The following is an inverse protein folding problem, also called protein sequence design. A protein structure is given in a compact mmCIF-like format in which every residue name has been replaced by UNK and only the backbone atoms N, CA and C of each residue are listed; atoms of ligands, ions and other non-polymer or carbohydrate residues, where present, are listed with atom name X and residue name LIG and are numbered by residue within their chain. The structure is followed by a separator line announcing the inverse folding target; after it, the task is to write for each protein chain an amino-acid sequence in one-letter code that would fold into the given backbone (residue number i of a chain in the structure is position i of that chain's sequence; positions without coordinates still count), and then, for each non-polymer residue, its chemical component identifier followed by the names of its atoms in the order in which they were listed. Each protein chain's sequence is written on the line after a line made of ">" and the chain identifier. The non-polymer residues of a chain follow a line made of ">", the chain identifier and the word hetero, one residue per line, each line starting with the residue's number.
data_IF_849916561031
#
_entry.id   IF_849916561031
#
_cell.length_a   1.000
_cell.length_b   1.000
_cell.length_c   1.000
_cell.angle_alpha   90.00
_cell.angle_beta   90.00
_cell.angle_gamma   90.00
#
_symmetry.space_group_name_H-M   'P 1'
#
loop_
_entity.id
_entity.type
_entity.pdbx_description
1 polymer ?
#
# COMPACT_ATOMS: atom_id res chain seq x y z
N UNK A 1 -19.22 -0.38 23.91
CA UNK A 1 -18.59 -1.39 23.76
C UNK A 1 -19.39 -2.03 22.27
N UNK A 2 -19.41 -1.24 21.06
CA UNK A 2 -19.90 -1.76 20.20
C UNK A 2 -19.29 -3.10 19.53
N UNK A 3 -20.57 -3.89 19.68
CA UNK A 3 -19.68 -5.35 18.71
C UNK A 3 -18.99 -4.83 17.41
N UNK A 4 -17.73 -5.44 17.27
CA UNK A 4 -17.28 -5.64 15.84
C UNK A 4 -17.77 -6.43 14.82
N UNK A 5 -18.76 -5.89 14.35
CA UNK A 5 -19.78 -6.48 13.68
C UNK A 5 -18.64 -6.92 12.52
N UNK A 6 -17.65 -6.07 11.77
CA UNK A 6 -16.88 -6.44 10.45
C UNK A 6 -16.06 -7.98 11.00
N UNK A 7 -15.32 -8.20 11.90
CA UNK A 7 -14.81 -9.11 12.66
C UNK A 7 -15.46 -10.44 13.17
N UNK A 8 -16.87 -10.07 13.48
CA UNK A 8 -18.23 -11.26 13.96
C UNK A 8 -18.25 -11.94 12.33
N UNK A 9 -18.01 -10.98 10.96
CA UNK A 9 -18.67 -11.10 10.00
C UNK A 9 -18.07 -12.16 9.88
N UNK A 10 -16.59 -11.75 9.48
CA UNK A 10 -15.06 -12.37 8.96
C UNK A 10 -14.90 -13.75 9.84
N UNK A 11 -15.30 -13.71 11.10
CA UNK A 11 -14.35 -15.07 12.00
C UNK A 11 -15.61 -15.57 12.06
N UNK A 12 -16.99 -15.69 11.13
CA UNK A 12 -17.94 -16.82 10.89
C UNK A 12 -17.43 -17.88 9.73
N UNK A 13 -16.51 -17.00 8.75
CA UNK A 13 -16.23 -17.90 7.53
C UNK A 13 -14.21 -18.27 7.91
N UNK A 14 -13.64 -17.71 9.12
CA UNK A 14 -12.48 -17.82 9.75
C UNK A 14 -12.36 -19.83 10.29
N UNK A 15 -10.79 -19.97 10.01
CA UNK A 15 -10.78 -21.49 10.65
C UNK A 15 -11.36 -21.46 11.90
N UNK A 16 -10.79 -22.43 12.99
CA UNK A 16 -11.03 -22.36 14.18
C UNK A 16 -10.15 -21.47 15.31
N UNK A 17 -8.87 -21.89 15.29
CA UNK A 17 -7.84 -21.37 16.06
C UNK A 17 -6.90 -20.20 15.21
N UNK A 18 -6.50 -19.48 15.75
CA UNK A 18 -4.95 -18.25 15.62
C UNK A 18 -3.29 -19.36 15.35
N UNK A 19 -2.72 -19.53 14.96
CA UNK A 19 -1.33 -19.72 14.57
C UNK A 19 -0.70 -18.55 14.01
N UNK A 20 0.70 -17.95 14.86
CA UNK A 20 1.45 -17.06 14.88
C UNK A 20 2.81 -17.22 14.70
N UNK A 21 3.42 -16.53 13.66
CA UNK A 21 4.58 -16.90 12.95
C UNK A 21 5.90 -15.80 12.77
N UNK A 22 7.07 -16.04 12.63
CA UNK A 22 7.77 -14.39 12.45
C UNK A 22 8.14 -13.64 13.32
N UNK A 23 8.37 -14.29 14.60
CA UNK A 23 7.77 -13.54 15.90
C UNK A 23 9.01 -12.54 15.49
N UNK A 24 8.83 -11.16 16.32
CA UNK A 24 9.91 -9.96 16.41
C UNK A 24 11.03 -10.26 17.28
N UNK A 25 12.04 -10.18 17.43
CA UNK A 25 13.56 -9.97 18.04
C UNK A 25 13.80 -8.75 18.88
N UNK A 26 13.83 -9.07 20.20
CA UNK A 26 14.59 -7.63 20.83
C UNK A 26 15.79 -7.21 20.51
N UNK A 27 16.02 -6.50 20.26
CA UNK A 27 17.45 -5.79 20.12
C UNK A 27 17.65 -4.51 21.43
N UNK A 28 18.80 -4.73 21.68
CA UNK A 28 19.14 -3.15 22.73
C UNK A 28 19.83 -2.12 22.27
N UNK A 29 19.49 -0.76 22.42
CA UNK A 29 19.98 0.17 22.20
C UNK A 29 21.46 0.68 21.67
N UNK A 30 22.88 -0.54 22.47
CA UNK A 30 23.70 -0.22 21.91
C UNK A 30 23.76 -1.42 21.20
N UNK A 31 22.96 -3.01 20.83
CA UNK A 31 22.98 -3.66 19.77
C UNK A 31 22.72 -2.36 18.46
N UNK A 32 21.68 -2.10 18.69
CA UNK A 32 21.06 -1.23 17.48
C UNK A 32 22.40 -0.20 17.06
N UNK A 33 22.62 0.50 17.78
CA UNK A 33 23.91 1.48 17.82
C UNK A 33 24.88 1.22 17.06
N UNK A 34 25.61 -0.45 17.27
CA UNK A 34 26.56 -0.82 16.34
C UNK A 34 25.67 -1.34 15.16
N UNK A 35 25.05 -2.03 14.82
CA UNK A 35 23.98 -2.38 13.38
C UNK A 35 24.09 -1.13 12.87
N UNK A 36 23.24 0.42 13.09
CA UNK A 36 23.85 1.48 12.47
C UNK A 36 25.36 1.97 11.62
N UNK A 37 26.05 1.86 12.76
CA UNK A 37 27.38 2.15 12.69
C UNK A 37 27.86 1.00 11.42
N UNK A 38 28.37 0.11 11.73
CA UNK A 38 28.11 -1.18 10.39
C UNK A 38 27.50 -1.02 9.39
N UNK A 39 26.14 -0.35 9.54
CA UNK A 39 25.67 -0.08 7.82
C UNK A 39 26.29 1.06 7.71
N UNK A 40 26.00 2.23 7.97
CA UNK A 40 26.99 3.47 7.80
C UNK A 40 28.48 3.43 7.25
N UNK A 41 29.12 1.64 7.63
CA UNK A 41 30.75 1.72 7.29
C UNK A 41 30.64 0.91 5.86
N UNK A 42 29.73 -0.02 5.92
CA UNK A 42 29.08 -0.75 4.51
C UNK A 42 29.03 0.27 3.35
N UNK A 43 28.04 0.74 3.99
CA UNK A 43 26.71 1.68 2.85
C UNK A 43 28.28 2.65 2.38
N UNK A 44 29.43 3.25 2.95
CA UNK A 44 30.02 3.78 2.17
C UNK A 44 31.27 3.41 1.17
N UNK A 45 31.06 2.44 1.20
CA UNK A 45 31.40 1.74 0.04
C UNK A 45 30.91 1.12 -1.12
N UNK A 46 29.89 1.53 -1.12
CA UNK A 46 28.70 1.28 -2.30
C UNK A 46 28.71 2.46 -3.98
N UNK A 47 29.30 1.79 -4.70
CA UNK A 47 29.49 2.57 -5.64
C UNK A 47 27.91 3.06 -6.19
N UNK A 48 27.74 4.98 -6.29
CA UNK A 48 26.93 5.73 -6.44
C UNK A 48 26.15 5.44 -5.71
N UNK A 49 26.46 5.13 -4.14
CA UNK A 49 25.60 6.07 -3.27
C UNK A 49 25.93 7.05 -2.91
N UNK A 50 24.80 8.04 -2.82
CA UNK A 50 24.81 9.38 -2.58
C UNK A 50 24.23 10.03 -0.76
N UNK A 51 23.43 9.05 -0.31
CA UNK A 51 22.48 9.55 0.83
C UNK A 51 21.96 8.18 1.12
N UNK A 52 21.83 8.57 2.69
CA UNK A 52 20.53 7.59 3.08
C UNK A 52 20.11 8.56 4.40
N UNK A 53 18.87 8.19 4.34
CA UNK A 53 17.77 8.75 5.18
C UNK A 53 17.03 8.08 6.14
N UNK A 54 16.24 8.43 7.00
CA UNK A 54 15.31 7.43 8.48
C UNK A 54 14.30 7.95 7.95
N UNK A 55 13.30 7.20 8.39
CA UNK A 55 11.93 7.76 8.42
C UNK A 55 11.79 6.94 9.53
N UNK A 56 11.65 8.01 11.12
CA UNK A 56 11.68 7.52 12.04
C UNK A 56 10.30 7.03 12.43
N UNK A 57 9.95 6.07 12.14
CA UNK A 57 8.52 5.49 12.98
C UNK A 57 8.88 4.92 13.79
N UNK A 58 9.42 5.43 14.78
CA UNK A 58 9.60 5.06 16.03
C UNK A 58 8.21 4.69 17.00
N UNK A 59 7.81 3.53 17.38
CA UNK A 59 6.84 2.92 18.05
C UNK A 59 7.79 1.84 19.32
N UNK A 60 7.96 2.62 20.26
CA UNK A 60 9.06 1.59 21.46
C UNK A 60 10.26 1.65 21.32
N UNK A 61 11.22 0.98 22.79
CA UNK A 61 12.20 0.83 22.35
C UNK A 61 12.31 -0.71 22.17
N UNK A 62 11.39 -1.42 22.31
CA UNK A 62 11.59 -2.83 22.04
C UNK A 62 11.41 -3.26 20.24
N UNK A 63 10.76 -2.95 19.67
CA UNK A 63 10.31 -3.36 18.14
C UNK A 63 10.75 -2.19 17.52
N UNK A 64 12.34 -2.18 17.19
CA UNK A 64 13.09 -1.23 16.44
C UNK A 64 13.06 -1.61 14.49
N UNK A 65 12.22 -0.99 14.36
CA UNK A 65 11.95 -1.45 12.94
C UNK A 65 12.51 -0.11 11.62
N UNK A 66 13.47 0.14 10.99
CA UNK A 66 13.99 1.68 10.52
C UNK A 66 13.36 1.14 9.22
N UNK A 67 12.40 2.33 8.71
CA UNK A 67 12.74 2.28 7.18
C UNK A 67 13.40 3.14 6.75
N UNK A 68 14.80 2.96 5.89
CA UNK A 68 15.71 3.65 5.35
C UNK A 68 15.19 3.91 3.94
N UNK A 69 15.70 5.14 3.65
CA UNK A 69 15.52 5.38 2.20
C UNK A 69 17.00 5.89 1.76
N UNK A 70 17.07 5.35 1.11
CA UNK A 70 18.86 5.29 0.12
C UNK A 70 18.52 5.62 -1.21
N UNK A 71 19.73 6.85 -1.32
CA UNK A 71 19.87 7.69 -2.38
C UNK A 71 20.98 7.59 -3.29
N UNK A 72 21.04 7.37 -4.54
CA UNK A 72 21.62 6.96 -5.49
C UNK A 72 21.81 8.26 -6.11
N UNK A 73 22.95 8.31 -6.47
CA UNK A 73 23.21 9.15 -7.67
C UNK A 73 22.72 8.42 -9.45
N UNK A 74 22.33 9.19 -9.54
CA UNK A 74 21.44 8.84 -10.80
C UNK A 74 22.22 8.90 -12.07
N UNK A 75 23.27 9.65 -12.04
CA UNK A 75 24.91 9.69 -13.39
C UNK A 75 25.19 8.50 -12.90
N UNK A 76 26.22 7.82 -11.74
CA UNK A 76 26.83 6.88 -11.67
C UNK A 76 26.26 5.24 -11.08
N UNK A 77 24.72 5.49 -10.84
CA UNK A 77 24.27 4.54 -10.79
C UNK A 77 23.97 3.54 -12.25
N UNK A 78 24.23 2.07 -11.49
CA UNK A 78 23.82 1.07 -12.85
C UNK A 78 23.46 -0.22 -13.02
N UNK A 79 23.37 -1.22 -13.35
CA UNK A 79 22.44 -2.06 -12.57
C UNK A 79 23.64 -3.27 -12.10
N UNK A 80 24.88 -2.90 -12.22
CA UNK A 80 26.05 -4.17 -12.14
C UNK A 80 26.36 -3.37 -10.43
N UNK A 81 26.16 -2.11 -10.21
CA UNK A 81 26.43 -1.63 -8.92
C UNK A 81 25.94 -2.41 -7.60
N UNK A 82 26.61 -2.93 -6.47
CA UNK A 82 25.75 -3.44 -5.17
C UNK A 82 25.32 -2.71 -4.73
N UNK A 83 24.21 -3.10 -4.56
CA UNK A 83 22.58 -2.98 -4.33
C UNK A 83 22.51 -2.72 -2.38
N UNK A 84 21.97 -2.14 -1.69
CA UNK A 84 22.08 -1.41 0.01
C UNK A 84 21.47 -2.98 0.27
N UNK A 85 20.88 -3.69 -0.26
CA UNK A 85 19.92 -5.01 0.21
C UNK A 85 21.41 -6.16 0.54
N UNK A 86 22.14 -6.10 -0.31
CA UNK A 86 23.47 -7.13 -0.11
C UNK A 86 24.35 -6.33 1.59
N UNK A 87 24.54 -4.68 1.40
CA UNK A 87 24.49 -4.56 2.96
C UNK A 87 24.24 -5.19 4.10
N UNK A 88 22.56 -4.79 3.79
CA UNK A 88 21.69 -4.95 5.16
C UNK A 88 21.77 -7.09 4.95
N UNK A 89 21.97 -7.82 3.98
CA UNK A 89 22.42 -9.34 3.89
C UNK A 89 23.74 -9.32 5.05
N UNK A 90 24.37 -8.43 4.71
CA UNK A 90 26.26 -9.07 5.24
C UNK A 90 25.78 -8.48 6.77
N UNK A 91 25.43 -7.72 7.16
CA UNK A 91 25.20 -7.00 8.62
C UNK A 91 24.44 -7.51 9.51
N UNK A 92 23.05 -8.78 8.88
CA UNK A 92 22.19 -9.37 9.69
C UNK A 92 21.40 -8.93 10.05
N UNK A 93 20.72 -7.32 9.77
CA UNK A 93 20.08 -6.42 9.94
C UNK A 93 18.74 -6.89 9.85
N UNK A 94 18.25 -7.92 9.35
CA UNK A 94 16.82 -8.48 8.98
C UNK A 94 16.13 -8.39 9.81
N UNK A 95 16.44 -8.03 11.29
CA UNK A 95 15.52 -7.81 12.28
C UNK A 95 15.01 -6.33 12.84
N UNK A 96 16.27 -5.64 12.52
CA UNK A 96 16.06 -4.26 13.00
C UNK A 96 15.20 -3.36 11.74
N UNK A 97 15.85 -3.89 10.26
CA UNK A 97 15.80 -3.00 9.14
C UNK A 97 14.13 -3.61 8.50
N UNK A 98 13.18 -2.43 8.38
CA UNK A 98 12.11 -2.93 7.33
C UNK A 98 12.57 -3.53 6.14
N UNK A 99 11.80 -4.69 5.81
CA UNK A 99 12.34 -5.47 4.36
C UNK A 99 12.16 -4.55 3.17
N UNK A 100 11.20 -3.57 3.36
CA UNK A 100 11.11 -2.40 2.35
C UNK A 100 11.61 -1.28 2.56
N UNK A 101 13.25 -1.76 2.15
CA UNK A 101 14.19 -0.32 1.92
C UNK A 101 13.82 0.59 0.73
N UNK A 102 13.62 1.27 1.00
CA UNK A 102 13.00 2.89 -0.33
C UNK A 102 14.55 3.67 -0.79
N UNK A 103 14.54 2.40 -2.54
CA UNK A 103 15.51 3.29 -2.68
C UNK A 103 15.13 4.25 -4.23
N UNK A 104 16.26 5.55 -4.17
CA UNK A 104 15.49 6.22 -4.94
C UNK A 104 16.47 7.53 -5.61
N UNK A 105 16.06 8.05 -6.67
CA UNK A 105 17.51 8.86 -6.92
C UNK A 105 17.31 10.58 -6.07
N UNK A 106 18.33 11.33 -6.44
CA UNK A 106 18.05 12.71 -6.10
C UNK A 106 16.83 13.22 -6.04
N UNK A 107 16.28 13.17 -7.54
CA UNK A 107 15.29 14.03 -7.45
C UNK A 107 13.83 13.55 -7.26
N UNK A 108 13.88 11.92 -6.92
CA UNK A 108 12.69 11.44 -6.32
C UNK A 108 13.06 12.04 -4.67
N UNK A 109 13.88 11.90 -4.08
CA UNK A 109 13.75 12.37 -2.88
C UNK A 109 13.72 14.03 -2.52
N UNK A 110 14.33 14.99 -3.63
CA UNK A 110 13.64 16.24 -3.50
C UNK A 110 12.04 16.26 -3.58
N UNK A 111 11.58 15.44 -4.34
CA UNK A 111 10.11 15.26 -4.25
C UNK A 111 9.26 14.28 -3.61
N UNK A 112 9.62 13.86 -2.49
CA UNK A 112 9.29 12.91 -1.65
C UNK A 112 8.09 13.38 -1.09
N UNK A 113 7.76 14.82 -0.38
CA UNK A 113 6.75 14.85 0.50
C UNK A 113 5.26 14.95 -0.75
N UNK A 114 5.86 14.97 -1.91
CA UNK A 114 4.34 14.53 -2.97
C UNK A 114 4.31 13.68 -3.51
N UNK A 115 4.97 12.31 -3.00
CA UNK A 115 4.35 10.96 -2.43
C UNK A 115 3.80 10.68 -1.28
N UNK A 116 4.20 11.57 -0.35
CA UNK A 116 3.91 11.04 1.24
C UNK A 116 4.09 12.85 1.79
N UNK A 117 2.94 13.31 2.12
CA UNK A 117 3.89 14.62 2.63
C UNK A 117 3.94 14.67 4.14
N UNK A 118 3.45 13.67 4.53
CA UNK A 118 3.57 13.53 6.30
C UNK A 118 4.98 12.91 6.39
N UNK A 119 5.49 12.74 5.64
CA UNK A 119 6.72 11.71 5.75
C UNK A 119 8.22 13.03 6.06
N UNK A 120 8.73 12.43 7.03
CA UNK A 120 10.19 13.54 7.28
C UNK A 120 11.40 13.06 7.56
N UNK A 121 11.95 12.75 6.15
CA UNK A 121 13.22 12.19 6.48
C UNK A 121 14.25 12.78 6.97
N UNK A 122 15.07 12.15 8.01
CA UNK A 122 15.55 12.31 8.75
C UNK A 122 16.93 11.75 8.34
N UNK A 123 18.26 13.19 8.21
CA UNK A 123 19.69 12.63 7.14
C UNK A 123 20.07 11.56 8.08
N UNK A 124 20.72 11.08 7.45
CA UNK A 124 21.91 9.48 8.52
C UNK A 124 23.02 10.30 7.63
N UNK A 125 23.26 9.92 7.00
CA UNK A 125 24.74 10.09 5.81
C UNK A 125 24.74 10.43 4.79
N UNK A 126 25.89 10.96 4.11
CA UNK A 126 26.00 11.15 2.79
C UNK A 126 25.89 12.69 2.68
N UNK A 127 25.53 12.81 1.36
CA UNK A 127 24.92 14.47 0.73
C UNK A 127 23.94 14.61 1.58
N UNK A 128 23.14 15.76 2.07
CA UNK A 128 22.15 16.14 2.47
C UNK A 128 21.31 17.37 1.19
N UNK A 129 20.59 16.33 0.85
CA UNK A 129 19.56 17.31 -0.24
C UNK A 129 18.87 18.08 0.24
N UNK A 130 18.16 18.87 -0.55
CA UNK A 130 17.05 19.75 -0.45
C UNK A 130 15.56 19.13 -0.96
N UNK A 131 15.03 19.25 0.29
CA UNK A 131 13.43 18.60 0.08
C UNK A 131 12.06 19.26 -0.26
N UNK A 132 11.56 19.49 -1.46
CA UNK A 132 10.41 20.74 -1.75
C UNK A 132 9.14 19.78 -1.57
N UNK A 133 8.84 20.80 -0.71
CA UNK A 133 7.19 20.43 0.22
C UNK A 133 6.47 21.68 -0.71
N UNK A 134 5.08 20.34 -0.77
CA UNK A 134 4.00 20.99 -1.64
C UNK A 134 3.34 22.43 -1.25
N UNK A 135 3.16 22.72 -1.73
CA UNK A 135 2.17 24.55 -1.52
C UNK A 135 0.56 23.88 -0.10
N UNK A 136 0.87 24.71 0.80
CA UNK A 136 -0.44 24.70 1.88
C UNK A 136 -1.88 24.01 0.96
N UNK A 137 -2.17 24.53 0.16
CA UNK A 137 -3.46 23.74 -0.32
C UNK A 137 -3.59 23.24 -1.10
N UNK A 138 -2.15 22.65 -1.42
CA UNK A 138 -2.11 21.15 -2.47
C UNK A 138 -1.95 20.29 -1.43
N UNK A 139 -1.14 19.90 -0.28
CA UNK A 139 -1.04 19.32 0.99
C UNK A 139 -2.16 18.06 0.82
N UNK A 140 -3.16 18.45 1.20
CA UNK A 140 -4.43 17.74 1.21
C UNK A 140 -4.75 16.83 -0.07
N UNK A 141 -4.69 17.52 -1.08
CA UNK A 141 -4.97 16.40 -2.55
C UNK A 141 -3.57 15.06 -2.61
N UNK A 142 -2.28 15.79 -2.66
CA UNK A 142 -1.38 14.43 -2.53
C UNK A 142 -2.18 13.74 -0.98
N UNK A 143 -2.39 14.20 -0.10
CA UNK A 143 -2.96 13.03 1.13
C UNK A 143 -3.73 12.27 0.56
N UNK A 144 -4.77 13.09 -0.08
CA UNK A 144 -5.82 12.13 -0.73
C UNK A 144 -5.32 11.20 -1.70
N UNK A 145 -4.90 11.56 -2.92
CA UNK A 145 -3.65 10.38 -3.65
C UNK A 145 -3.17 9.22 -2.71
N UNK A 146 -2.56 9.58 -1.72
CA UNK A 146 -1.99 8.44 -1.25
C UNK A 146 -2.71 7.81 -0.59
N UNK A 147 -3.45 8.25 0.23
CA UNK A 147 -4.18 7.04 1.36
C UNK A 147 -5.57 6.68 0.03
N UNK A 148 -6.28 6.92 -1.38
CA UNK A 148 -6.43 6.35 -2.27
C UNK A 148 -5.60 5.28 -3.40
N UNK A 149 -4.34 5.37 -3.33
CA UNK A 149 -3.32 4.09 -3.05
C UNK A 149 -2.92 3.23 -2.55
N UNK A 150 -2.93 3.60 -1.29
CA UNK A 150 -2.47 2.90 -0.14
C UNK A 150 -4.21 1.69 0.18
N UNK A 151 -5.32 2.43 -0.16
CA UNK A 151 -6.72 1.68 0.27
C UNK A 151 -6.64 0.49 -1.56
N UNK A 152 -6.43 0.92 -2.39
CA UNK A 152 -6.36 0.53 -3.63
C UNK A 152 -5.51 -0.54 -3.76
N UNK A 153 -4.13 -0.32 -3.23
CA UNK A 153 -3.22 -1.81 -3.12
C UNK A 153 -3.29 -2.68 -2.50
N UNK A 154 -4.59 -3.18 -1.51
CA UNK A 154 -4.75 -4.06 -0.67
C UNK A 154 -4.42 -4.07 0.47
N UNK A 155 -4.57 -2.37 1.34
CA UNK A 155 -4.53 -2.36 2.45
C UNK A 155 -4.98 -3.07 3.33
N UNK A 156 -6.52 -3.05 3.20
CA UNK A 156 -7.73 -4.17 3.58
C UNK A 156 -7.41 -5.91 3.28
N UNK A 157 -6.78 -6.38 2.23
CA UNK A 157 -6.56 -7.66 2.04
C UNK A 157 -5.91 -7.95 3.53
N UNK A 158 -5.19 -7.57 3.71
CA UNK A 158 -3.60 -7.98 4.52
C UNK A 158 -4.43 -8.38 6.16
N UNK A 159 -5.65 -7.52 6.42
CA UNK A 159 -6.43 -7.45 7.37
C UNK A 159 -7.76 -8.20 7.20
N UNK A 160 -8.04 -8.72 6.43
CA UNK A 160 -9.35 -9.80 6.23
C UNK A 160 -8.52 -10.97 6.24
N UNK A 161 -7.25 -10.81 5.67
CA UNK A 161 -6.74 -12.52 5.39
C UNK A 161 -6.37 -13.22 6.69
N UNK A 162 -5.49 -12.22 7.46
CA UNK A 162 -5.47 -12.53 9.16
C UNK A 162 -6.51 -13.13 9.68
N UNK A 163 -7.43 -12.00 9.51
CA UNK A 163 -8.91 -12.50 10.04
C UNK A 163 -9.12 -13.98 9.82
N UNK A 164 -9.59 -14.22 8.47
CA UNK A 164 -10.22 -15.19 7.73
C UNK A 164 -9.42 -16.14 8.12
N UNK A 165 -8.08 -16.56 7.92
CA UNK A 165 -6.99 -16.84 7.69
C UNK A 165 -6.63 -17.77 9.22
N UNK A 166 -6.59 -17.31 9.39
CA UNK A 166 -5.93 -16.99 11.22
C UNK A 166 -4.48 -17.27 11.78
N UNK A 167 -3.68 -16.82 10.28
CA UNK A 167 -2.47 -17.31 10.13
C UNK A 167 -1.25 -16.06 10.07
N UNK A 168 -1.05 -15.66 11.22
CA UNK A 168 -0.48 -14.29 11.33
C UNK A 168 0.93 -14.35 11.10
N UNK A 169 1.77 -13.46 10.61
CA UNK A 169 3.59 -13.44 10.60
C UNK A 169 3.75 -12.12 11.37
N UNK A 170 3.83 -12.60 13.25
CA UNK A 170 3.39 -11.55 13.87
C UNK A 170 4.55 -9.77 13.62
N UNK A 171 5.45 -10.55 12.97
CA UNK A 171 6.59 -8.91 12.85
C UNK A 171 5.90 -8.35 11.27
N UNK A 172 5.28 -8.75 10.51
CA UNK A 172 4.67 -8.40 9.37
C UNK A 172 3.20 -7.25 9.84
N UNK A 173 2.56 -8.22 10.87
CA UNK A 173 1.42 -7.71 11.16
C UNK A 173 1.35 -6.49 11.52
N UNK A 174 2.36 -6.57 12.87
CA UNK A 174 2.61 -5.14 13.76
C UNK A 174 3.68 -4.19 13.24
N UNK A 175 4.15 -4.28 11.79
CA UNK A 175 4.37 -3.68 10.96
C UNK A 175 3.64 -2.60 10.39
N UNK A 176 2.19 -3.54 9.62
CA UNK A 176 1.40 -3.17 8.91
C UNK A 176 0.02 -2.10 9.95
N UNK A 177 0.18 -2.57 11.44
CA UNK A 177 -0.27 -1.79 12.71
C UNK A 177 0.47 -0.75 12.41
N UNK A 178 1.31 -0.90 12.32
CA UNK A 178 2.35 1.14 12.34
C UNK A 178 1.91 1.73 11.43
N UNK A 179 1.92 1.03 10.05
CA UNK A 179 1.20 1.77 9.01
C UNK A 179 0.09 2.06 8.94
N UNK A 180 -1.08 1.57 9.40
CA UNK A 180 -1.88 2.18 9.81
C UNK A 180 -2.02 3.13 10.75
N UNK A 181 -1.36 3.27 11.94
CA UNK A 181 -1.31 4.69 11.66
C UNK A 181 -1.42 5.95 10.77
N UNK A 182 -0.59 5.70 10.52
CA UNK A 182 0.34 6.84 8.68
C UNK A 182 -1.12 6.83 8.23
N UNK A 183 -1.94 5.80 7.62
CA UNK A 183 -3.33 5.95 7.26
C UNK A 183 -4.14 6.76 8.02
N UNK A 184 -4.76 6.89 9.14
CA UNK A 184 -5.02 7.76 10.23
C UNK A 184 -4.78 8.88 10.01
N UNK A 185 -3.67 9.22 10.16
CA UNK A 185 -3.42 10.18 10.38
C UNK A 185 -3.56 11.66 9.25
N UNK A 186 -3.10 10.81 7.92
CA UNK A 186 -3.58 11.14 6.20
C UNK A 186 -5.13 11.08 6.46
N UNK A 187 -5.64 10.61 6.48
CA UNK A 187 -6.81 11.00 6.50
C UNK A 187 -7.92 11.82 7.80
N UNK A 188 -6.97 11.85 8.73
CA UNK A 188 -7.26 13.36 9.81
C UNK A 188 -6.83 14.37 9.34
N UNK A 189 -5.90 14.54 8.35
CA UNK A 189 -5.24 15.58 7.67
C UNK A 189 -6.58 16.12 6.73
N UNK A 190 -6.82 15.23 5.91
CA UNK A 190 -7.64 15.32 4.55
C UNK A 190 -9.21 15.62 5.30
N UNK A 191 -9.49 15.19 6.74
CA UNK A 191 -10.65 15.52 7.23
C UNK A 191 -10.91 16.66 8.06
N UNK A 192 -9.29 17.27 7.96
CA UNK A 192 -9.13 18.14 8.68
C UNK A 192 -10.05 17.88 10.43
N UNK A 193 -9.53 17.00 11.14
CA UNK A 193 -9.47 16.55 12.22
C UNK A 193 -8.41 16.81 12.81
N UNK A 194 -8.34 17.05 14.50
CA UNK A 194 -7.33 17.04 15.21
C UNK A 194 -7.38 16.07 16.11
N UNK A 195 -8.82 15.66 16.63
CA UNK A 195 -9.11 14.73 17.32
C UNK A 195 -10.46 13.59 16.31
N UNK A 196 -10.18 11.87 17.04
CA UNK A 196 -10.84 11.30 16.44
C UNK A 196 -11.15 10.22 17.52
N UNK A 197 -11.70 10.43 18.20
CA UNK A 197 -11.28 9.45 19.77
C UNK A 197 -11.44 8.14 20.03
N UNK A 198 -12.21 7.89 18.78
CA UNK A 198 -12.37 6.15 18.43
C UNK A 198 -10.81 5.84 17.55
N UNK A 199 -10.02 5.89 16.80
CA UNK A 199 -9.30 6.18 16.07
C UNK A 199 -7.79 6.59 16.94
N UNK A 200 -7.71 7.64 17.78
CA UNK A 200 -7.10 7.66 19.24
C UNK A 200 -6.76 6.26 20.01
N UNK A 201 -8.10 6.33 20.30
CA UNK A 201 -7.73 5.09 21.41
C UNK A 201 -7.33 3.90 20.62
N UNK A 202 -7.75 3.39 19.77
CA UNK A 202 -7.72 2.76 18.83
C UNK A 202 -5.94 2.61 18.46
N UNK A 203 -5.50 3.63 18.22
CA UNK A 203 -3.97 3.73 17.87
C UNK A 203 -3.14 4.04 19.37
N UNK A 204 -3.07 4.41 20.47
CA UNK A 204 -3.13 4.37 21.32
C UNK A 204 -2.96 2.90 22.42
N UNK A 205 -3.52 1.80 21.90
CA UNK A 205 -3.93 0.31 21.92
C UNK A 205 -2.75 -0.03 20.91
N UNK A 206 -2.52 -0.19 20.21
CA UNK A 206 -1.48 -0.46 19.22
C UNK A 206 -0.34 -0.10 19.64
N UNK A 207 0.19 1.32 19.81
CA UNK A 207 1.34 1.56 20.18
C UNK A 207 1.80 1.20 21.76
N UNK A 208 0.51 0.86 22.77
CA UNK A 208 1.03 0.03 23.91
C UNK A 208 1.63 -1.52 23.93
N UNK A 209 0.99 -1.84 23.22
CA UNK A 209 0.80 -3.20 22.52
C UNK A 209 2.43 -3.41 22.01
N UNK A 210 2.79 -2.07 21.25
CA UNK A 210 4.05 -2.49 20.46
C UNK A 210 5.03 -2.18 20.85
N UNK A 211 4.61 -1.10 22.13
CA UNK A 211 5.77 -0.89 23.09
C UNK A 211 6.57 -1.84 24.31
N UNK A 212 5.16 -2.51 24.35
CA UNK A 212 5.14 -3.34 25.84
C UNK A 212 5.77 -5.01 25.07
N UNK A 213 5.56 -5.42 24.01
CA UNK A 213 5.09 -6.55 23.44
C UNK A 213 6.24 -7.72 24.14
N UNK A 214 7.00 -7.82 24.16
CA UNK A 214 8.23 -8.69 25.01
C UNK A 214 7.65 -8.76 26.29
N UNK A 215 7.29 -7.78 27.24
CA UNK A 215 6.82 -7.61 28.79
C UNK A 215 5.37 -8.34 28.93
N UNK A 216 4.85 -8.45 27.97
CA UNK A 216 3.43 -8.63 28.21
C UNK A 216 2.79 -10.32 27.89
N UNK A 217 4.41 -10.59 28.16
CA UNK A 217 3.93 -12.43 27.84
C UNK A 217 2.66 -12.97 26.77
N UNK A 218 1.76 -13.48 27.45
CA UNK A 218 0.92 -14.08 26.67
C UNK A 218 0.08 -13.60 26.16
N UNK A 219 -0.44 -12.27 26.92
CA UNK A 219 -1.25 -11.44 26.92
C UNK A 219 -1.27 -10.51 25.28
N UNK A 220 0.02 -10.38 25.11
CA UNK A 220 0.56 -9.95 23.87
C UNK A 220 -0.20 -10.25 22.30
N UNK A 221 -0.65 -11.95 22.14
CA UNK A 221 -1.53 -12.06 21.43
C UNK A 221 -3.08 -11.77 21.42
N UNK A 222 -3.15 -12.06 22.48
CA UNK A 222 -4.21 -11.47 22.62
C UNK A 222 -5.01 -10.04 21.74
N UNK A 223 -4.09 -9.44 22.50
CA UNK A 223 -4.13 -7.75 22.40
C UNK A 223 -3.80 -7.97 20.42
N UNK A 224 -3.13 -8.25 20.16
CA UNK A 224 -2.90 -8.56 18.34
C UNK A 224 -3.70 -9.44 17.65
N UNK A 225 -4.46 -9.99 18.27
CA UNK A 225 -6.21 -10.63 17.50
C UNK A 225 -7.19 -9.54 17.59
N UNK A 226 -7.50 -9.06 18.41
CA UNK A 226 -7.73 -7.46 19.14
C UNK A 226 -7.45 -6.78 18.32
N UNK A 227 -6.58 -6.26 17.85
CA UNK A 227 -5.87 -5.43 17.13
C UNK A 227 -6.21 -5.27 15.61
N UNK A 228 -5.66 -6.72 14.74
CA UNK A 228 -6.26 -7.30 13.59
C UNK A 228 -8.03 -6.52 13.48
N UNK A 229 -8.42 -7.61 14.44
CA UNK A 229 -10.19 -7.25 14.08
C UNK A 229 -10.58 -5.91 14.11
N UNK A 230 -9.92 -5.14 15.06
CA UNK A 230 -10.26 -3.79 15.35
C UNK A 230 -9.89 -2.81 13.99
N UNK A 231 -8.46 -3.33 13.55
CA UNK A 231 -7.86 -2.41 12.51
C UNK A 231 -8.95 -3.02 11.30
N UNK A 232 -9.76 -3.49 10.78
CA UNK A 232 -10.62 -3.48 9.88
C UNK A 232 -11.44 -2.74 9.84
N UNK A 233 -12.13 -2.68 11.07
CA UNK A 233 -13.63 -1.78 11.39
C UNK A 233 -13.00 -0.75 11.18
N UNK A 234 -11.60 0.14 11.58
CA UNK A 234 -11.00 1.34 11.62
C UNK A 234 -11.25 1.42 10.05
N UNK A 235 -10.12 0.85 9.27
CA UNK A 235 -10.56 0.73 7.93
C UNK A 235 -11.57 1.03 7.39
N UNK A 236 -12.49 0.27 7.36
CA UNK A 236 -14.13 0.74 6.75
C UNK A 236 -14.79 1.78 7.45
N UNK A 237 -14.33 2.20 8.59
CA UNK A 237 -15.16 4.25 9.41
C UNK A 237 -13.98 4.89 8.44
N UNK A 238 -12.92 4.99 8.05
CA UNK A 238 -12.15 5.68 7.59
C UNK A 238 -12.46 5.70 6.19
N UNK A 239 -12.55 4.60 5.45
CA UNK A 239 -12.96 4.47 4.00
C UNK A 239 -14.54 5.31 3.95
N UNK A 240 -15.67 5.02 4.88
CA UNK A 240 -16.91 5.54 5.09
C UNK A 240 -16.79 7.39 5.23
N UNK A 241 -15.66 7.65 6.14
CA UNK A 241 -15.56 9.10 6.01
C UNK A 241 -15.13 9.61 5.08
N UNK A 242 -14.01 9.34 4.51
CA UNK A 242 -13.62 9.37 3.72
C UNK A 242 -14.42 9.89 2.22
N UNK A 243 -15.74 8.65 1.65
CA UNK A 243 -16.35 8.77 0.88
C UNK A 243 -17.59 10.05 0.81
N UNK A 244 -17.76 10.25 2.49
CA UNK A 244 -18.53 11.01 2.83
C UNK A 244 -18.09 12.80 2.50
N UNK A 245 -16.66 13.03 3.13
CA UNK A 245 -16.01 13.51 2.52
C UNK A 245 -16.09 14.30 1.17
N UNK A 246 -15.78 13.09 0.21
CA UNK A 246 -15.57 13.67 -0.70
C UNK A 246 -17.02 14.11 -1.55
N UNK A 247 -18.07 13.32 -1.58
CA UNK A 247 -19.81 13.64 -2.02
C UNK A 247 -19.57 15.47 -1.30
N UNK A 248 -19.25 15.74 -0.03
CA UNK A 248 -19.63 16.88 0.99
C UNK A 248 -18.78 18.25 0.59
N UNK A 249 -17.54 17.92 0.18
CA UNK A 249 -16.58 18.77 -0.08
C UNK A 249 -16.68 18.95 -1.58
N UNK A 250 -17.19 17.94 -2.49
CA UNK A 250 -17.40 18.05 -4.04
C UNK A 250 -15.68 17.77 -4.68
N UNK A 251 -14.57 16.69 -3.80
CA UNK A 251 -13.85 16.60 -4.32
C UNK A 251 -13.36 15.96 -5.49
N UNK A 252 -14.43 15.20 -5.90
CA UNK A 252 -15.06 14.82 -6.79
C UNK A 252 -15.52 14.61 -7.57
N UNK A 253 -15.50 14.75 -8.74
CA UNK A 253 -17.52 14.78 -9.52
C UNK A 253 -17.70 13.55 -10.31
N UNK A 254 -18.06 12.28 -9.52
CA UNK A 254 -18.91 11.64 -10.14
C UNK A 254 -19.64 11.63 -11.36
N UNK A 255 -19.62 11.02 -12.23
CA UNK A 255 -21.10 10.86 -12.84
C UNK A 255 -21.37 9.16 -13.30
N UNK A 256 -22.38 8.86 -13.25
CA UNK A 256 -22.93 7.14 -13.03
C UNK A 256 -23.55 7.19 -14.00
N UNK A 257 -23.73 5.97 -15.36
CA UNK A 257 -24.79 6.30 -17.03
C UNK A 257 -25.71 5.19 -16.55
N UNK A 258 -27.25 6.18 -16.60
CA UNK A 258 -28.26 5.00 -16.21
C UNK A 258 -28.86 4.39 -16.92
N UNK A 259 -28.42 3.91 -17.71
CA UNK A 259 -28.38 2.46 -18.81
C UNK A 259 -27.58 0.99 -18.41
N UNK A 260 -26.26 1.33 -17.49
CA UNK A 260 -25.69 0.50 -17.08
C UNK A 260 -26.30 0.22 -15.63
N UNK A 261 -26.38 -0.97 -15.45
CA UNK A 261 -27.26 -1.56 -14.50
C UNK A 261 -26.52 -1.79 -12.91
N UNK A 262 -24.87 -1.81 -13.06
CA UNK A 262 -24.20 -1.86 -12.16
C UNK A 262 -23.16 -0.82 -12.68
N UNK A 263 -23.02 -0.01 -12.34
CA UNK A 263 -21.47 1.01 -12.55
C UNK A 263 -20.88 0.91 -11.96
N UNK A 264 -19.62 0.45 -12.46
CA UNK A 264 -18.62 0.30 -11.46
C UNK A 264 -16.81 0.61 -12.06
N UNK A 265 -15.97 1.10 -11.48
CA UNK A 265 -14.45 0.34 -11.90
C UNK A 265 -13.62 -0.99 -11.45
N UNK A 266 -12.65 -1.33 -12.29
CA UNK A 266 -12.30 -2.55 -12.09
C UNK A 266 -10.81 -2.24 -11.80
N UNK A 267 -10.04 -2.63 -11.42
CA UNK A 267 -8.32 -2.83 -11.45
C UNK A 267 -8.23 -4.17 -11.23
N UNK A 268 -7.25 -4.76 -11.89
CA UNK A 268 -6.80 -5.70 -12.00
C UNK A 268 -4.99 -6.41 -12.22
N UNK A 269 -4.15 -6.45 -11.21
CA UNK A 269 -2.83 -6.41 -11.38
C UNK A 269 -2.32 -7.96 -11.04
N UNK A 270 -1.15 -8.46 -11.09
CA UNK A 270 -0.75 -9.64 -10.57
C UNK A 270 -0.94 -9.86 -8.70
N UNK A 271 -0.66 -9.37 -8.46
CA UNK A 271 -1.39 -9.13 -6.88
C UNK A 271 -2.66 -8.32 -6.57
N UNK A 272 -3.38 -7.00 -7.06
CA UNK A 272 -4.07 -6.91 -6.30
C UNK A 272 -5.52 -7.15 -7.18
N UNK A 273 -6.67 -7.07 -6.43
CA UNK A 273 -7.72 -7.14 -7.73
C UNK A 273 -8.69 -5.65 -6.57
N UNK A 274 -9.17 -4.97 -7.50
CA UNK A 274 -9.80 -4.24 -6.46
C UNK A 274 -11.41 -3.69 -7.18
N UNK A 275 -12.55 -3.70 -7.22
CA UNK A 275 -13.69 -3.32 -7.21
C UNK A 275 -14.04 -2.07 -6.65
N UNK A 276 -14.83 -1.17 -8.01
CA UNK A 276 -15.32 0.32 -7.48
C UNK A 276 -16.60 0.28 -7.56
N UNK A 277 -17.89 0.77 -6.51
CA UNK A 277 -19.05 0.80 -6.83
C UNK A 277 -19.96 1.77 -6.11
N UNK A 278 -20.56 2.21 -6.92
CA UNK A 278 -21.32 3.55 -6.06
C UNK A 278 -21.88 3.12 -5.03
N UNK A 279 -23.17 2.37 -4.80
CA UNK A 279 -24.20 2.56 -3.52
C UNK A 279 -23.37 1.49 -2.50
N UNK A 280 -21.57 2.05 -2.16
CA UNK A 280 -21.12 1.26 -1.42
C UNK A 280 -21.14 1.73 0.35
N UNK A 281 -21.58 0.13 1.12
CA UNK A 281 -21.35 0.10 2.35
C UNK A 281 -20.72 -0.40 2.84
N UNK A 282 -19.85 -0.78 4.39
CA UNK A 282 -19.15 -1.44 4.82
C UNK A 282 -19.54 -2.90 4.70
N UNK A 283 -21.07 -3.08 4.50
CA UNK A 283 -21.63 -4.83 4.98
C UNK A 283 -21.56 -5.10 3.72
N UNK A 284 -22.19 -4.62 2.70
CA UNK A 284 -22.04 -5.15 1.63
C UNK A 284 -20.87 -5.58 0.89
N UNK A 285 -20.06 -4.51 0.97
CA UNK A 285 -18.64 -4.07 0.51
C UNK A 285 -17.71 -5.78 1.58
N UNK A 286 -18.05 -6.16 2.45
CA UNK A 286 -17.50 -6.92 3.46
C UNK A 286 -18.15 -8.40 2.55
N UNK A 287 -19.27 -8.54 2.59
CA UNK A 287 -20.63 -9.43 2.10
C UNK A 287 -20.01 -10.01 0.55
N UNK A 288 -19.41 -8.59 -0.13
CA UNK A 288 -19.15 -9.07 -1.73
C UNK A 288 -17.45 -9.68 -1.55
N UNK A 289 -16.52 -8.89 -0.39
CA UNK A 289 -15.41 -9.51 -0.14
C UNK A 289 -15.19 -10.99 -0.17
N UNK A 290 -16.13 -11.42 1.00
CA UNK A 290 -16.31 -12.89 0.73
C UNK A 290 -16.39 -13.72 -0.07
N UNK A 291 -17.87 -13.04 -0.42
CA UNK A 291 -18.11 -13.75 -1.74
C UNK A 291 -17.40 -14.12 -2.65
N UNK A 292 -16.49 -13.00 -3.28
CA UNK A 292 -15.37 -13.50 -3.86
C UNK A 292 -14.66 -14.07 -3.90
N UNK A 293 -13.81 -14.00 -2.57
CA UNK A 293 -13.28 -15.23 -1.93
C UNK A 293 -13.34 -16.48 -1.92
N UNK A 294 -14.71 -16.66 -1.81
CA UNK A 294 -15.44 -18.09 -1.67
C UNK A 294 -15.21 -18.78 -3.26
N UNK A 295 -15.94 -17.67 -4.24
CA UNK A 295 -16.53 -18.21 -5.59
C UNK A 295 -15.17 -18.07 -6.06
N UNK A 296 -14.20 -17.49 -6.10
CA UNK A 296 -13.24 -17.10 -7.26
C UNK A 296 -11.99 -17.36 -6.66
N UNK A 297 -11.67 -17.74 -5.17
CA UNK A 297 -10.68 -18.29 -4.82
C UNK A 297 -9.22 -16.84 -4.57
N UNK A 298 -10.12 -16.30 -5.21
CA UNK A 298 -9.50 -14.57 -4.84
C UNK A 298 -9.77 -13.81 -4.06
N UNK A 299 -8.89 -13.25 -3.36
CA UNK A 299 -9.57 -11.40 -2.63
C UNK A 299 -9.57 -10.23 -3.29
N UNK A 300 -10.48 -9.91 -3.15
CA UNK A 300 -10.83 -8.31 -4.50
C UNK A 300 -11.56 -7.46 -3.25
N UNK A 301 -10.46 -6.56 -3.37
CA UNK A 301 -10.92 -5.13 -2.47
C UNK A 301 -12.33 -4.37 -2.92
N UNK A 302 -13.30 -3.81 -2.47
CA UNK A 302 -14.56 -3.39 -3.24
C UNK A 302 -14.36 -2.04 -1.87
N UNK A 303 -14.18 -1.17 -2.51
CA UNK A 303 -14.39 0.55 -2.35
C UNK A 303 -15.54 1.13 -2.85
N UNK A 304 -15.48 2.60 -2.88
CA UNK A 304 -16.65 3.38 -3.09
C UNK A 304 -15.90 3.65 -4.76
N UNK A 305 -17.21 4.00 -5.44
CA UNK A 305 -17.02 4.67 -7.10
C UNK A 305 -16.13 5.72 -7.36
N UNK A 306 -16.13 6.78 -5.97
CA UNK A 306 -15.98 8.24 -6.31
C UNK A 306 -14.07 7.90 -6.25
N UNK A 307 -13.73 6.79 -5.21
CA UNK A 307 -12.15 6.75 -5.13
C UNK A 307 -11.48 6.09 -6.59
N UNK A 308 -12.24 5.59 -7.40
CA UNK A 308 -11.47 5.15 -8.91
C UNK A 308 -11.16 6.09 -9.74
N UNK A 309 -12.02 7.09 -9.66
CA UNK A 309 -11.57 8.84 -10.45
C UNK A 309 -10.08 9.12 -10.18
N UNK A 310 -9.15 8.42 -9.33
CA UNK A 310 -7.72 9.08 -9.33
C UNK A 310 -7.04 8.23 -10.44
N UNK A 311 -7.32 6.71 -10.43
CA UNK A 311 -6.84 5.83 -11.53
C UNK A 311 -7.68 6.29 -12.93
N UNK A 312 -8.76 6.79 -12.76
CA UNK A 312 -8.98 7.86 -13.97
C UNK A 312 -8.34 8.42 -14.72
N UNK A 313 -7.69 9.35 -13.69
CA UNK A 313 -6.92 10.64 -13.97
C UNK A 313 -5.09 9.98 -14.29
N UNK A 314 -4.93 9.12 -13.20
CA UNK A 314 -3.93 8.42 -13.53
C UNK A 314 -3.56 8.31 -15.40
N UNK A 315 -4.83 7.37 -15.69
CA UNK A 315 -4.97 7.16 -17.15
C UNK A 315 -4.75 8.25 -18.40
N UNK A 316 -5.17 9.72 -17.99
CA UNK A 316 -4.82 10.52 -19.10
C UNK A 316 -3.72 10.99 -19.43
N UNK A 317 -2.49 10.34 -18.45
CA UNK A 317 -0.89 10.49 -19.48
C UNK A 317 -0.78 9.85 -20.76
N UNK A 318 0.49 10.24 -20.96
CA UNK A 318 1.64 9.67 -22.76
C UNK A 318 2.92 8.17 -21.46
N UNK A 319 3.02 8.82 -20.15
CA UNK A 319 4.17 8.02 -20.26
C UNK A 319 3.55 6.71 -19.64
N UNK A 320 4.71 5.95 -18.98
CA UNK A 320 4.84 4.08 -19.23
C UNK A 320 3.90 4.21 -18.29
N UNK A 321 3.66 4.52 -16.99
CA UNK A 321 2.86 4.35 -15.70
C UNK A 321 1.34 4.41 -15.93
N UNK A 322 1.23 5.79 -16.54
CA UNK A 322 -0.29 5.91 -16.96
C UNK A 322 -0.47 5.18 -18.45
N UNK A 323 0.21 4.21 -19.34
CA UNK A 323 -0.25 3.36 -19.88
C UNK A 323 -0.44 1.77 -19.15
N UNK A 324 0.23 1.23 -17.95
CA UNK A 324 0.28 0.45 -17.83
C UNK A 324 -1.41 0.70 -16.75
N UNK A 325 -1.66 1.62 -16.01
CA UNK A 325 -2.98 1.95 -15.43
C UNK A 325 -4.08 1.73 -16.27
N UNK A 326 -3.89 2.03 -17.27
CA UNK A 326 -4.75 1.56 -18.64
C UNK A 326 -4.66 0.65 -19.37
N UNK A 327 -3.86 -0.22 -19.31
CA UNK A 327 -4.04 -1.76 -19.34
C UNK A 327 -4.88 -2.43 -18.09
N UNK A 328 -4.64 -2.57 -16.61
CA UNK A 328 -5.09 -3.06 -15.55
C UNK A 328 -6.31 -2.51 -15.27
N UNK A 329 -6.66 -1.23 -15.60
CA UNK A 329 -7.94 -0.58 -15.01
C UNK A 329 -9.14 -0.49 -16.10
N UNK A 330 -10.46 -0.84 -15.60
CA UNK A 330 -11.43 -0.61 -16.68
C UNK A 330 -12.39 0.18 -16.24
N UNK A 331 -13.52 0.60 -16.40
CA UNK A 331 -14.55 1.59 -15.84
C UNK A 331 -16.35 1.24 -17.12
N UNK A 332 -17.08 0.84 -16.17
CA UNK A 332 -18.44 0.52 -16.88
C UNK A 332 -19.04 1.33 -15.85
N UNK A 333 -19.95 2.48 -17.03
CA UNK A 333 -21.11 3.50 -16.77
C UNK A 333 -20.55 4.18 -15.46
N UNK A 334 -19.03 4.63 -15.23
CA UNK A 334 -18.67 5.36 -14.10
C UNK A 334 -17.75 6.30 -14.83
N UNK A 335 -17.80 7.50 -15.12
CA UNK A 335 -16.87 8.15 -15.40
C UNK A 335 -16.92 9.60 -14.44
N UNK A 336 -15.82 10.93 -14.90
CA UNK A 336 -15.76 12.17 -14.19
C UNK A 336 -14.30 12.82 -14.12
N UNK A 337 -14.30 13.55 -12.90
CA UNK A 337 -12.89 14.40 -13.11
C UNK A 337 -13.02 14.47 -11.20
N UNK A 338 -11.55 14.37 -10.33
CA UNK A 338 -11.00 14.94 -9.71
C UNK A 338 -11.10 16.46 -9.41
N UNK A 339 -11.34 17.18 -8.05
CA UNK A 339 -10.69 18.56 -8.13
C UNK A 339 -9.05 18.27 -8.12
N UNK A 340 -8.29 19.31 -8.64
CA UNK A 340 -7.47 19.31 -8.88
C UNK A 340 -6.64 18.25 -9.59
N UNK A 341 -7.00 17.42 -10.62
CA UNK A 341 -6.98 16.50 -11.44
C UNK A 341 -5.50 16.43 -11.72
N UNK A 342 -4.74 17.57 -12.13
CA UNK A 342 -3.04 18.27 -12.53
C UNK A 342 -2.11 17.61 -10.86
N UNK A 343 -2.61 16.91 -9.81
CA UNK A 343 -1.82 16.19 -9.04
C UNK A 343 -2.03 15.04 -8.90
N UNK A 344 -3.02 14.28 -9.68
CA UNK A 344 -2.80 13.23 -10.05
C UNK A 344 -1.65 12.85 -11.49
N UNK A 345 -1.78 13.95 -12.03
CA UNK A 345 -0.70 13.86 -13.35
C UNK A 345 0.55 14.06 -13.10
N UNK A 346 0.63 15.10 -12.14
CA UNK A 346 2.04 15.05 -11.51
C UNK A 346 2.83 14.08 -10.74
N UNK A 347 1.82 12.79 -9.60
CA UNK A 347 1.94 12.14 -9.02
C UNK A 347 2.29 11.04 -10.03
N UNK A 348 1.54 10.81 -10.91
CA UNK A 348 2.07 9.90 -12.32
C UNK A 348 3.50 10.28 -12.99
N UNK A 349 3.63 11.45 -13.15
CA UNK A 349 5.30 11.66 -13.46
C UNK A 349 6.20 11.22 -12.53
N UNK A 350 6.06 11.66 -11.35
CA UNK A 350 6.83 10.96 -10.38
C UNK A 350 7.11 9.74 -10.20
N UNK A 351 5.77 8.91 -9.91
CA UNK A 351 5.85 7.59 -10.35
C UNK A 351 6.52 6.73 -11.58
N UNK A 352 6.23 7.36 -12.72
CA UNK A 352 6.97 6.84 -13.78
C UNK A 352 8.46 7.26 -13.64
N UNK A 353 9.35 8.09 -12.97
CA UNK A 353 10.43 8.62 -12.93
C UNK A 353 10.79 7.30 -12.09
N UNK A 354 10.34 7.10 -10.83
CA UNK A 354 11.03 6.18 -9.76
C UNK A 354 10.65 5.10 -10.72
N UNK A 355 9.84 4.33 -11.54
CA UNK A 355 10.10 2.84 -12.05
C UNK A 355 11.16 3.24 -13.33
N UNK A 356 11.62 3.93 -14.51
CA UNK A 356 12.17 4.18 -14.91
C UNK A 356 14.03 4.05 -13.70
N UNK A 357 13.93 4.48 -13.09
CA UNK A 357 14.85 4.71 -11.99
C UNK A 357 15.44 3.25 -11.37
N UNK A 358 14.02 2.45 -10.61
CA UNK A 358 14.20 1.37 -10.05
C UNK A 358 14.82 -0.03 -11.57
N UNK A 359 14.28 0.25 -12.83
CA UNK A 359 14.73 -0.43 -13.75
C UNK A 359 16.38 -0.43 -14.32
N UNK A 360 16.57 1.39 -13.98
CA UNK A 360 18.52 1.24 -14.43
C UNK A 360 18.94 0.86 -13.59
N UNK A 361 18.73 0.77 -12.06
CA UNK A 361 19.38 -0.25 -11.01
C UNK A 361 19.14 -1.56 -11.33
N UNK A 362 18.10 -1.68 -11.94
CA UNK A 362 18.47 -3.67 -11.97
C UNK A 362 17.50 -4.22 -10.78
N UNK A 363 17.02 -3.16 -10.09
CA UNK A 363 16.04 -3.28 -9.00
C UNK A 363 14.75 -4.40 -9.66
N UNK A 364 14.25 -5.50 -8.53
CA UNK A 364 12.74 -6.21 -8.76
C UNK A 364 11.86 -5.05 -8.69
N UNK A 365 11.03 -5.72 -9.60
CA UNK A 365 9.75 -4.60 -9.31
C UNK A 365 8.96 -4.81 -9.03
N UNK A 366 8.75 -6.67 -8.68
CA UNK A 366 7.80 -7.34 -7.89
C UNK A 366 7.22 -6.48 -6.44
N UNK A 367 8.41 -6.23 -5.84
CA UNK A 367 8.32 -5.71 -4.23
C UNK A 367 8.03 -3.81 -4.30
N UNK A 368 7.16 -3.31 -5.29
CA UNK A 368 7.32 -2.12 -5.08
C UNK A 368 5.95 -1.13 -3.66
N UNK A 369 6.80 -1.05 -3.05
CA UNK A 369 6.14 -0.44 -1.57
C UNK A 369 4.91 1.02 -1.54
N UNK A 370 5.86 1.73 -2.53
CA UNK A 370 5.51 2.78 -2.69
C UNK A 370 3.78 2.68 -3.37
N UNK A 371 3.21 1.32 -3.76
CA UNK A 371 1.91 1.06 -4.45
C UNK A 371 1.87 -0.37 -4.11
N UNK A 372 2.35 -1.31 -3.90
CA UNK A 372 1.96 -3.06 -4.08
C UNK A 372 2.10 -3.10 -5.53
N UNK A 373 1.88 -2.19 -6.66
CA UNK A 373 1.46 -2.39 -7.59
C UNK A 373 3.00 -3.26 -8.39
N UNK A 374 2.75 -4.48 -8.47
CA UNK A 374 3.84 -4.76 -9.76
C UNK A 374 3.93 -4.24 -10.78
N UNK A 375 5.09 -3.54 -11.19
CA UNK A 375 5.57 -2.57 -11.68
C UNK A 375 6.13 -3.16 -13.37
N UNK A 376 6.69 -4.29 -12.91
CA UNK A 376 7.44 -5.16 -14.43
C UNK A 376 7.65 -4.53 -15.41
N UNK A 377 6.69 -3.83 -15.80
CA UNK A 377 6.20 -3.35 -17.16
C UNK A 377 6.57 -2.11 -17.55
N UNK A 378 7.87 -1.27 -18.09
CA UNK A 378 8.62 -0.49 -18.09
C UNK A 378 9.40 0.00 -19.08
N UNK A 379 10.28 -1.06 -19.85
CA UNK A 379 11.69 -0.38 -20.72
C UNK A 379 11.52 -1.26 -22.19
N UNK A 380 12.02 -0.75 -22.99
CA UNK A 380 12.22 -1.00 -24.16
C UNK A 380 12.74 -2.46 -24.51
N UNK A 381 13.30 -3.22 -23.75
CA UNK A 381 12.98 -4.96 -23.83
C UNK A 381 12.43 -5.73 -22.92
N UNK A 382 11.46 -4.80 -22.51
CA UNK A 382 10.17 -5.45 -22.21
C UNK A 382 8.77 -5.52 -23.02
N UNK A 383 9.35 -5.46 -24.80
CA UNK A 383 7.99 -5.42 -25.70
C UNK A 383 7.45 -6.98 -25.89
N UNK A 384 8.42 -7.59 -25.43
CA UNK A 384 8.05 -9.16 -25.97
C UNK A 384 7.43 -9.84 -24.53
N UNK A 385 7.54 -9.75 -23.22
CA UNK A 385 6.87 -9.52 -22.13
C UNK A 385 5.47 -9.04 -21.40
N UNK A 386 5.98 -7.61 -22.57
CA UNK A 386 4.65 -6.58 -22.01
C UNK A 386 3.34 -7.34 -22.44
N UNK A 387 3.51 -8.35 -23.89
CA UNK A 387 2.13 -8.36 -24.30
C UNK A 387 1.50 -9.55 -23.44
N UNK A 388 2.62 -10.61 -22.78
CA UNK A 388 2.28 -11.44 -22.34
C UNK A 388 1.64 -11.32 -20.65
N UNK A 389 2.24 -10.21 -20.15
CA UNK A 389 1.41 -9.56 -18.68
C UNK A 389 0.44 -8.67 -18.70
N UNK A 390 0.23 -7.84 -19.70
CA UNK A 390 -0.81 -7.15 -20.06
C UNK A 390 -1.77 -7.69 -20.62
N UNK A 391 -1.59 -8.89 -21.54
CA UNK A 391 -2.52 -10.05 -22.16
C UNK A 391 -3.36 -10.48 -20.74
N UNK A 392 -2.20 -11.16 -19.79
CA UNK A 392 -2.62 -11.99 -18.70
C UNK A 392 -3.69 -10.78 -17.76
N UNK A 393 -3.23 -9.50 -17.20
CA UNK A 393 -4.15 -8.60 -16.65
C UNK A 393 -5.49 -8.76 -17.67
N UNK A 394 -4.97 -8.34 -18.64
CA UNK A 394 -6.39 -7.56 -19.32
C UNK A 394 -7.67 -9.52 -19.41
N UNK A 395 -6.96 -10.37 -19.36
CA UNK A 395 -7.54 -12.03 -19.45
C UNK A 395 -8.28 -12.18 -17.96
N UNK A 396 -7.42 -11.95 -16.82
CA UNK A 396 -7.74 -11.93 -15.54
C UNK A 396 -8.96 -10.52 -15.26
N UNK A 397 -8.65 -9.66 -16.18
CA UNK A 397 -9.97 -8.87 -16.01
C UNK A 397 -11.11 -9.26 -16.69
N UNK A 398 -11.09 -9.79 -17.93
CA UNK A 398 -12.24 -9.97 -18.57
C UNK A 398 -13.08 -10.89 -17.64
N UNK A 399 -12.07 -12.10 -17.22
CA UNK A 399 -12.37 -13.31 -16.19
C UNK A 399 -13.34 -12.57 -15.24
N UNK A 400 -12.79 -11.51 -14.67
CA UNK A 400 -13.21 -11.24 -13.77
C UNK A 400 -14.98 -9.96 -14.16
N UNK A 401 -14.66 -9.90 -15.00
CA UNK A 401 -16.16 -9.05 -15.50
C UNK A 401 -16.86 -9.91 -15.79
N UNK A 402 -16.85 -10.61 -16.77
CA UNK A 402 -17.82 -11.66 -17.05
C UNK A 402 -18.31 -12.48 -16.10
N UNK A 403 -18.07 -12.94 -14.53
CA UNK A 403 -18.23 -13.10 -12.94
C UNK A 403 -19.03 -12.21 -12.73
N UNK A 404 -18.87 -10.42 -12.78
CA UNK A 404 -19.36 -9.58 -12.00
C UNK A 404 -20.59 -9.50 -13.19
N UNK A 405 -20.65 -9.56 -14.06
CA UNK A 405 -22.51 -9.75 -15.31
C UNK A 405 -23.08 -11.23 -15.13
N UNK A 406 -22.54 -11.99 -14.04
CA UNK A 406 -23.24 -13.08 -14.47
C UNK A 406 -23.22 -14.21 -14.89
N UNK A 407 -21.81 -14.72 -15.61
CA UNK A 407 -21.93 -15.33 -16.87
C UNK A 407 -21.06 -16.33 -15.89
N UNK A 408 -21.09 -17.42 -16.33
CA UNK A 408 -20.52 -18.42 -15.92
C UNK A 408 -19.07 -18.72 -16.70
N UNK A 409 -17.69 -18.98 -15.29
CA UNK A 409 -16.53 -18.59 -16.16
C UNK A 409 -15.97 -19.69 -16.72
N UNK A 410 -15.81 -18.89 -17.87
CA UNK A 410 -15.93 -19.69 -19.25
C UNK A 410 -14.29 -20.76 -19.29
N UNK A 411 -13.42 -20.86 -18.31
CA UNK A 411 -12.28 -21.78 -17.71
C UNK A 411 -12.86 -23.33 -16.72
N UNK A 412 -13.86 -23.11 -16.23
CA UNK A 412 -14.76 -24.22 -16.04
C UNK A 412 -15.20 -25.73 -16.49
N UNK A 413 -15.14 -25.32 -17.97
CA UNK A 413 -15.46 -26.84 -18.80
C UNK A 413 -13.89 -27.39 -19.42
N UNK A 414 -13.05 -26.83 -18.78
CA UNK A 414 -11.20 -27.15 -19.26
C UNK A 414 -10.57 -28.15 -18.12
N UNK A 415 -10.91 -28.61 -16.99
CA UNK A 415 -10.25 -29.32 -15.95
C UNK A 415 -11.38 -31.16 -15.97
N UNK A 416 -11.82 -31.09 -16.91
CA UNK A 416 -11.91 -32.60 -17.28
C UNK A 416 -11.53 -33.16 -18.42
N UNK A 417 -10.17 -33.37 -18.76
CA UNK A 417 -10.02 -34.19 -19.78
C UNK A 417 -8.20 -34.30 -20.06
N UNK A 418 -7.66 -35.31 -19.54
CA UNK A 418 -6.14 -35.64 -19.51
C UNK A 418 -5.36 -35.87 -18.43
#
# INVERSE_FOLDING_TARGET
>A
MDQNICAEIVSKVGKDSYSFSNEPVRVSEEGYKYLMEDMIREAKRLAGLLSIYMDEITFGYSISQIKLIVVYNAETCDENNLKFDQVLRTIGTRNIVDEDILSLDQKLLENIPKFDCLLQPQWVMGKKLNILHPSAGEIRFFNISRVLDLLCSGFLRDFFLWEAERDIKTREALWKLKRLRRLVDLAKVILRKEEAPRWDTYMETVYTMCDQWFEMGIERYRMLMWTIREGLCILFDLISELALYFDRARVVNLKTDPNISIPHGLIVTDQIATLFINDWTPEMALDKMIWYRQKMGQFITVLPASFALQLYEYTKGHNAFSRYIKSCFTTEGISGNMERSYISLERAKILNHYLNFKIKLGMSLDDDTIFHCSLRDGSTLAKAANMMNVQKNKARLKRIQHVLQGEEDPASGLVEEG
#
